data_IF_197521825003
#
_entry.id   IF_197521825003
#
_cell.length_a   1.000
_cell.length_b   1.000
_cell.length_c   1.000
_cell.angle_alpha   90.00
_cell.angle_beta   90.00
_cell.angle_gamma   90.00
#
_symmetry.space_group_name_H-M   'P 1'
#
loop_
_entity.id
_entity.type
_entity.pdbx_description
1 polymer ?
#
# COMPACT_ATOMS: atom_id res chain seq x y z
N UNK A 1 -13.70 -12.27 -3.95
CA UNK A 1 -14.12 -10.96 -3.50
C UNK A 1 -13.89 -10.56 -1.70
N UNK A 2 -14.15 -10.98 -0.38
CA UNK A 2 -14.10 -10.28 0.44
C UNK A 2 -12.51 -10.69 1.04
N UNK A 3 -11.99 -12.03 0.94
CA UNK A 3 -10.42 -12.17 1.19
C UNK A 3 -9.41 -11.62 0.18
N UNK A 4 -9.72 -10.79 -1.13
CA UNK A 4 -8.44 -10.07 -1.76
C UNK A 4 -8.92 -8.83 -1.53
N UNK A 5 -9.98 -8.16 -0.98
CA UNK A 5 -9.86 -6.66 -1.01
C UNK A 5 -9.42 -6.31 0.47
N UNK A 6 -9.64 -7.24 1.74
CA UNK A 6 -8.82 -7.21 2.85
C UNK A 6 -7.50 -7.50 2.65
N UNK A 7 -7.17 -8.16 2.06
CA UNK A 7 -5.44 -8.31 2.15
C UNK A 7 -4.87 -6.77 1.27
N UNK A 8 -5.89 -6.76 -0.03
CA UNK A 8 -5.14 -5.58 -0.34
C UNK A 8 -5.08 -4.51 0.02
N UNK A 9 -6.27 -3.88 1.36
CA UNK A 9 -6.24 -3.01 2.62
C UNK A 9 -5.01 -2.94 3.23
N UNK A 10 -4.10 -4.39 3.44
CA UNK A 10 -3.13 -5.09 4.43
C UNK A 10 -2.09 -4.64 3.69
N UNK A 11 -2.17 -4.54 2.38
CA UNK A 11 -0.61 -4.49 1.52
C UNK A 11 -0.45 -3.14 1.00
N UNK A 12 -1.45 -2.48 1.15
CA UNK A 12 -1.38 -1.37 0.02
C UNK A 12 -1.08 0.12 1.18
N UNK A 13 -1.09 -0.33 2.82
CA UNK A 13 -0.34 0.10 3.49
C UNK A 13 1.04 -0.09 4.10
N UNK A 14 1.36 -1.90 3.99
CA UNK A 14 2.79 -2.18 3.66
C UNK A 14 3.69 -2.09 3.05
N UNK A 15 3.15 -1.97 1.61
CA UNK A 15 3.74 -1.84 0.07
C UNK A 15 4.66 0.00 -0.30
N UNK A 16 6.06 0.36 1.01
CA UNK A 16 5.80 1.17 0.56
C UNK A 16 7.78 0.80 -0.18
N UNK A 17 7.89 1.21 -1.34
CA UNK A 17 9.23 0.78 -1.85
C UNK A 17 10.20 1.82 -1.54
N UNK A 18 11.40 0.97 -0.80
CA UNK A 18 12.58 2.02 -0.69
C UNK A 18 13.73 1.77 -1.75
N UNK A 19 14.16 3.29 -2.44
CA UNK A 19 14.66 3.20 -3.52
C UNK A 19 16.24 3.35 -3.17
N UNK A 20 17.05 2.35 -2.84
CA UNK A 20 18.37 3.19 -3.13
C UNK A 20 18.75 3.22 -4.45
N UNK A 21 19.12 4.51 -4.88
CA UNK A 21 19.57 5.45 -6.14
C UNK A 21 21.45 4.75 -5.85
N UNK A 22 21.44 3.67 -6.08
CA UNK A 22 23.21 3.55 -6.69
C UNK A 22 23.80 4.67 -7.51
N UNK A 23 24.53 6.08 -6.67
CA UNK A 23 24.58 6.19 -7.13
C UNK A 23 26.30 6.00 -8.16
N UNK A 24 26.35 5.94 -9.02
CA UNK A 24 27.67 5.60 -10.07
C UNK A 24 28.36 6.14 -9.41
N UNK A 25 29.49 5.68 -9.31
CA UNK A 25 30.88 6.26 -8.93
C UNK A 25 31.66 5.85 -10.26
N UNK A 26 31.71 6.17 -11.25
CA UNK A 26 32.81 6.47 -13.13
C UNK A 26 33.80 5.93 -11.82
N UNK A 27 34.47 5.08 -11.53
CA UNK A 27 36.04 4.59 -11.58
C UNK A 27 36.27 3.74 -12.70
N UNK A 28 37.43 4.61 -13.75
CA UNK A 28 37.63 3.73 -14.90
C UNK A 28 38.50 2.26 -14.61
N UNK A 29 38.09 1.48 -15.04
CA UNK A 29 39.04 0.12 -15.33
C UNK A 29 38.31 -1.02 -15.76
N UNK A 30 39.09 -1.15 -17.38
CA UNK A 30 38.33 -2.11 -18.04
C UNK A 30 38.38 -3.35 -17.59
N UNK A 31 36.96 -4.38 -17.11
CA UNK A 31 37.51 -6.18 -16.44
C UNK A 31 35.77 -6.20 -16.78
N UNK A 32 35.22 -7.07 -17.23
CA UNK A 32 34.07 -7.59 -18.15
C UNK A 32 33.20 -7.84 -16.68
N UNK A 33 32.19 -6.97 -16.15
CA UNK A 33 31.13 -7.27 -15.65
C UNK A 33 30.16 -7.24 -16.14
N UNK A 34 29.15 -8.02 -17.17
CA UNK A 34 27.80 -7.28 -17.35
C UNK A 34 27.27 -6.41 -16.74
N UNK A 35 26.41 -5.13 -17.41
CA UNK A 35 26.15 -4.53 -16.56
C UNK A 35 24.77 -5.00 -15.26
N UNK A 36 24.24 -4.71 -14.12
CA UNK A 36 23.38 -5.52 -13.66
C UNK A 36 21.92 -5.23 -14.56
N UNK A 37 21.21 -6.12 -14.37
CA UNK A 37 20.11 -5.97 -15.12
C UNK A 37 19.46 -4.61 -14.74
N UNK A 38 18.52 -3.36 -15.88
CA UNK A 38 17.94 -2.93 -15.33
C UNK A 38 16.30 -2.85 -15.13
N UNK A 39 16.01 -2.59 -13.74
CA UNK A 39 14.87 -2.44 -12.76
C UNK A 39 14.16 -1.80 -13.77
N UNK A 40 12.61 -2.69 -13.92
CA UNK A 40 11.59 -1.81 -14.17
C UNK A 40 10.11 -2.21 -14.12
N UNK A 41 9.45 -1.48 -14.10
CA UNK A 41 7.88 -1.90 -14.11
C UNK A 41 6.92 -1.15 -15.16
N UNK A 42 6.32 -1.60 -16.32
CA UNK A 42 5.79 -0.81 -17.01
C UNK A 42 4.43 -1.75 -17.39
N UNK A 43 3.65 -1.14 -18.56
CA UNK A 43 2.69 -1.69 -18.67
C UNK A 43 1.84 -0.84 -20.01
N UNK A 44 0.97 -1.08 -20.91
CA UNK A 44 -0.27 -0.79 -21.65
C UNK A 44 -1.56 -0.28 -21.23
N UNK A 45 -2.02 0.66 -20.46
CA UNK A 45 -3.51 0.76 -19.57
C UNK A 45 -4.31 1.88 -21.22
N UNK A 46 -5.32 0.70 -21.80
CA UNK A 46 -6.32 1.16 -22.67
C UNK A 46 -5.13 1.28 -23.96
N UNK A 47 -4.19 1.02 -24.23
CA UNK A 47 -2.93 1.07 -25.49
C UNK A 47 -2.01 2.33 -24.52
N UNK A 48 -2.19 2.94 -23.69
CA UNK A 48 -1.48 3.87 -23.35
C UNK A 48 -0.28 3.74 -22.31
N UNK A 49 0.81 4.13 -22.44
CA UNK A 49 1.96 3.52 -21.72
C UNK A 49 1.75 4.14 -20.38
N UNK A 50 2.20 2.74 -19.42
CA UNK A 50 2.46 3.40 -18.31
C UNK A 50 3.85 2.94 -17.98
N UNK A 51 4.95 3.61 -17.37
CA UNK A 51 5.97 3.58 -16.59
C UNK A 51 5.87 3.97 -15.20
N UNK A 52 6.13 3.17 -14.30
CA UNK A 52 6.74 3.32 -13.10
C UNK A 52 7.58 4.18 -13.01
N UNK A 53 7.67 5.02 -12.14
CA UNK A 53 8.83 5.94 -11.49
C UNK A 53 9.46 5.44 -10.34
N UNK A 54 8.31 4.38 -9.76
CA UNK A 54 8.29 4.04 -8.28
C UNK A 54 7.81 2.73 -8.32
N UNK A 55 8.62 1.55 -7.91
CA UNK A 55 7.73 0.15 -8.04
C UNK A 55 8.56 -0.57 -6.67
N UNK A 56 8.14 -1.91 -6.66
CA UNK A 56 8.64 -2.92 -6.16
C UNK A 56 7.77 -4.36 -6.09
N UNK A 57 8.40 -5.20 -4.53
CA UNK A 57 7.15 -5.92 -4.59
C UNK A 57 7.71 -6.39 -2.69
N UNK A 58 7.07 -6.98 -2.15
CA UNK A 58 6.74 -7.41 -0.65
C UNK A 58 5.96 -8.61 -1.10
N UNK A 59 6.51 -9.73 0.19
CA UNK A 59 6.30 -11.36 0.91
C UNK A 59 5.65 -11.22 2.16
N UNK A 60 4.05 -11.25 2.28
CA UNK A 60 3.91 -11.50 4.03
C UNK A 60 4.06 -13.28 4.24
N UNK A 61 3.40 -13.37 5.20
CA UNK A 61 4.07 -14.56 6.71
C UNK A 61 2.75 -15.74 5.29
N UNK A 62 1.82 -15.38 5.04
CA UNK A 62 0.80 -16.27 4.63
C UNK A 62 1.45 -16.02 2.88
N UNK A 63 2.37 -15.87 2.50
CA UNK A 63 3.19 -16.36 1.08
C UNK A 63 1.99 -15.44 0.14
N UNK A 64 1.92 -14.50 0.54
CA UNK A 64 1.23 -13.40 -0.57
C UNK A 64 2.04 -12.07 -1.12
N UNK A 65 2.44 -12.48 -2.73
CA UNK A 65 3.53 -11.49 -2.88
C UNK A 65 2.30 -10.26 -3.36
N UNK A 66 2.66 -9.39 -2.99
CA UNK A 66 2.81 -7.82 -3.85
C UNK A 66 3.53 -7.24 -4.66
N UNK A 67 3.35 -6.72 -5.93
CA UNK A 67 4.05 -5.89 -6.87
C UNK A 67 3.13 -4.68 -7.14
N UNK A 68 3.71 -3.94 -6.91
CA UNK A 68 3.12 -2.44 -7.23
C UNK A 68 4.02 -1.30 -8.15
N UNK A 69 3.52 -0.18 -9.04
CA UNK A 69 4.03 0.22 -9.60
C UNK A 69 3.26 1.38 -9.44
N UNK A 70 3.82 2.88 -9.26
CA UNK A 70 3.52 4.24 -9.45
C UNK A 70 3.99 5.12 -10.45
N UNK A 71 3.33 5.54 -11.32
CA UNK A 71 3.85 6.54 -12.55
C UNK A 71 3.94 8.05 -11.84
N UNK A 72 4.18 8.77 -13.11
CA UNK A 72 4.51 10.15 -12.87
C UNK A 72 2.71 11.03 -13.04
N UNK A 73 1.87 10.41 -12.89
CA UNK A 73 0.73 11.10 -13.43
C UNK A 73 -0.40 10.70 -11.55
N UNK A 74 0.48 9.73 -10.54
CA UNK A 74 -0.27 9.63 -9.78
C UNK A 74 -1.50 8.23 -9.80
N UNK A 75 -1.10 7.71 -11.35
CA UNK A 75 -1.69 6.79 -11.21
C UNK A 75 -0.85 5.25 -10.80
N UNK A 76 -1.73 3.49 -10.33
CA UNK A 76 -1.21 3.08 -9.69
C UNK A 76 -1.24 1.84 -10.42
N UNK A 77 -0.55 0.75 -10.79
CA UNK A 77 -1.27 -0.78 -11.16
C UNK A 77 -0.44 -1.65 -9.98
N UNK A 78 -1.03 -2.45 -9.19
CA UNK A 78 -1.19 -3.29 -8.20
C UNK A 78 -1.18 -4.94 -8.44
N UNK A 79 -1.04 -6.13 -8.04
CA UNK A 79 -0.68 -7.28 -8.61
C UNK A 79 -0.37 -8.06 -7.64
N UNK A 80 -1.60 -8.38 -6.62
CA UNK A 80 -1.26 -9.42 -5.74
C UNK A 80 -1.34 -10.87 -6.23
N UNK A 81 -0.65 -11.72 -5.56
CA UNK A 81 -0.26 -13.21 -6.22
C UNK A 81 -0.86 -14.15 -4.55
N UNK A 82 -1.73 -14.42 -4.62
CA UNK A 82 -1.47 -15.59 -3.48
C UNK A 82 -0.55 -16.88 -3.94
N UNK A 83 -0.56 -17.59 -2.07
CA UNK A 83 0.43 -18.39 -2.17
C UNK A 83 1.86 -18.71 -3.13
N UNK A 84 2.46 -17.79 -3.41
CA UNK A 84 3.81 -17.32 -3.45
C UNK A 84 4.47 -18.50 -3.18
N UNK A 85 5.18 -19.14 -4.34
CA UNK A 85 6.49 -20.09 -4.02
C UNK A 85 7.61 -20.07 -5.13
N UNK A 86 7.45 -19.30 -5.67
CA UNK A 86 8.38 -18.93 -6.88
C UNK A 86 8.07 -18.80 -8.09
N UNK A 87 8.41 -19.31 -9.38
CA UNK A 87 8.23 -19.09 -10.74
C UNK A 87 6.48 -19.51 -10.72
N UNK A 88 6.14 -19.10 -11.78
CA UNK A 88 4.72 -19.76 -11.73
C UNK A 88 3.57 -18.74 -12.40
N UNK A 89 2.25 -19.07 -12.56
CA UNK A 89 1.29 -18.76 -13.31
C UNK A 89 0.41 -18.29 -12.45
N UNK A 90 -0.31 -17.37 -12.17
CA UNK A 90 -1.25 -16.82 -11.13
C UNK A 90 -2.37 -16.16 -12.13
N UNK A 91 -3.16 -16.87 -11.75
CA UNK A 91 -4.76 -16.34 -12.48
C UNK A 91 -5.16 -15.30 -12.11
N UNK A 92 -6.12 -13.61 -12.68
CA UNK A 92 -7.12 -13.35 -12.08
C UNK A 92 -8.67 -13.58 -12.18
N UNK A 93 -9.32 -13.28 -11.57
CA UNK A 93 -10.84 -13.67 -11.80
C UNK A 93 -11.89 -13.20 -10.79
N UNK A 94 -12.91 -12.68 -10.98
CA UNK A 94 -13.72 -12.64 -9.63
C UNK A 94 -13.45 -13.66 -8.43
N UNK A 95 -13.17 -14.95 -8.63
CA UNK A 95 -13.64 -16.28 -8.05
C UNK A 95 -11.64 -16.42 -7.46
N UNK A 96 -10.74 -15.86 -8.32
CA UNK A 96 -9.54 -15.97 -7.67
C UNK A 96 -9.06 -15.42 -6.32
N UNK A 97 -8.24 -16.18 -5.41
CA UNK A 97 -7.25 -15.23 -4.70
C UNK A 97 -6.30 -14.73 -5.25
N UNK A 98 -5.81 -14.39 -6.19
CA UNK A 98 -4.74 -13.46 -6.67
C UNK A 98 -5.48 -12.65 -7.85
N UNK A 99 -5.10 -11.31 -8.16
CA UNK A 99 -5.72 -10.51 -8.21
C UNK A 99 -4.88 -9.62 -9.00
N UNK A 100 -5.10 -8.52 -9.19
CA UNK A 100 -4.47 -7.14 -10.07
C UNK A 100 -5.53 -5.68 -9.66
N UNK A 101 -5.49 -4.76 -9.49
CA UNK A 101 -5.67 -3.36 -9.67
C UNK A 101 -5.19 -2.21 -10.75
N UNK A 102 -5.88 -1.22 -10.78
CA UNK A 102 -5.67 0.02 -11.32
C UNK A 102 -5.81 1.11 -10.69
N UNK A 103 -5.58 2.14 -10.43
CA UNK A 103 -6.01 3.51 -10.24
C UNK A 103 -4.98 4.81 -10.75
N UNK A 104 -6.37 5.15 -11.66
CA UNK A 104 -5.89 6.72 -12.31
C UNK A 104 -5.08 7.97 -11.42
N UNK A 105 -5.52 7.75 -10.31
CA UNK A 105 -5.56 8.73 -9.52
C UNK A 105 -5.64 8.15 -8.05
N UNK A 106 -4.14 8.65 -7.73
CA UNK A 106 -4.16 8.08 -6.26
C UNK A 106 -5.06 8.97 -5.25
N UNK A 107 -4.87 9.97 -5.63
CA UNK A 107 -5.78 10.76 -4.56
C UNK A 107 -7.47 10.98 -5.00
N UNK A 108 -7.75 9.75 -5.63
CA UNK A 108 -9.01 9.47 -5.54
C UNK A 108 -9.06 7.90 -5.61
N UNK A 109 -9.54 7.37 -4.13
CA UNK A 109 -10.08 5.71 -4.19
C UNK A 109 -11.22 5.21 -4.86
N UNK A 110 -12.15 6.30 -5.24
CA UNK A 110 -13.27 6.27 -5.49
C UNK A 110 -13.24 5.44 -7.13
N UNK A 111 -12.24 6.26 -7.53
CA UNK A 111 -11.77 5.94 -9.18
C UNK A 111 -11.01 4.71 -9.46
N UNK A 112 -11.60 3.41 -8.50
CA UNK A 112 -10.81 2.09 -8.57
C UNK A 112 -11.22 1.04 -9.63
N UNK A 113 -10.47 0.21 -10.48
CA UNK A 113 -10.55 -0.75 -11.11
C UNK A 113 -10.05 -2.20 -10.64
N UNK A 114 -10.39 -3.01 -10.80
CA UNK A 114 -10.49 -4.41 -10.11
C UNK A 114 -10.35 -5.55 -11.07
N UNK A 115 -9.63 -6.60 -10.94
CA UNK A 115 -9.62 -7.63 -11.39
C UNK A 115 -11.09 -8.78 -10.79
N UNK A 116 -11.78 -8.19 -9.40
CA UNK A 116 -12.64 -9.28 -8.99
C UNK A 116 -13.80 -8.60 -9.22
N UNK A 117 -14.25 -7.96 -9.62
CA UNK A 117 -15.47 -7.71 -10.42
C UNK A 117 -15.92 -8.63 -11.46
N UNK A 118 -16.97 -8.85 -11.48
CA UNK A 118 -17.90 -9.20 -12.43
C UNK A 118 -16.97 -9.81 -13.72
N UNK A 119 -16.49 -8.62 -14.39
CA UNK A 119 -15.74 -8.41 -15.22
C UNK A 119 -14.41 -8.70 -15.71
N UNK A 120 -13.80 -8.80 -14.30
CA UNK A 120 -12.27 -8.84 -14.14
C UNK A 120 -12.09 -10.00 -14.52
N UNK A 121 -10.61 -10.04 -15.53
CA UNK A 121 -9.88 -11.36 -15.72
C UNK A 121 -8.73 -10.84 -16.24
N UNK A 122 -7.55 -11.64 -16.27
CA UNK A 122 -6.12 -11.76 -16.44
C UNK A 122 -5.37 -12.66 -16.15
N UNK A 123 -3.63 -12.78 -15.52
CA UNK A 123 -3.27 -13.42 -15.20
C UNK A 123 -1.51 -12.37 -14.86
N UNK A 124 -0.78 -12.94 -13.77
CA UNK A 124 0.69 -12.73 -13.92
C UNK A 124 1.14 -13.87 -14.34
N UNK A 125 2.18 -13.86 -14.59
CA UNK A 125 3.73 -15.01 -14.91
C UNK A 125 4.74 -14.28 -14.55
N UNK A 126 5.18 -15.20 -13.25
CA UNK A 126 6.48 -14.99 -12.57
C UNK A 126 7.55 -15.71 -13.40
N UNK A 127 8.32 -15.49 -13.74
CA UNK A 127 9.52 -16.18 -14.82
C UNK A 127 10.97 -16.01 -14.37
N UNK A 128 11.10 -15.25 -13.38
CA UNK A 128 12.36 -15.23 -12.69
C UNK A 128 11.99 -15.10 -10.96
N UNK A 129 12.55 -15.97 -10.06
CA UNK A 129 12.81 -16.26 -8.52
C UNK A 129 14.24 -16.43 -8.34
N UNK A 130 14.98 -15.58 -7.82
CA UNK A 130 16.16 -15.52 -7.09
C UNK A 130 15.96 -15.04 -5.69
N UNK A 131 15.39 -16.74 -4.64
CA UNK A 131 15.17 -16.12 -3.34
C UNK A 131 16.23 -16.01 -2.68
N UNK A 132 17.39 -16.00 -3.17
CA UNK A 132 19.13 -15.69 -2.18
C UNK A 132 18.82 -14.36 -2.29
N UNK A 133 19.10 -13.57 -3.52
CA UNK A 133 18.96 -11.95 -3.74
C UNK A 133 17.77 -11.40 -3.76
N UNK A 134 16.32 -11.84 -3.63
CA UNK A 134 15.42 -11.58 -3.32
C UNK A 134 14.83 -10.55 -4.84
N UNK A 135 15.06 -11.20 -5.73
CA UNK A 135 15.02 -10.71 -7.00
C UNK A 135 13.76 -11.70 -7.86
N UNK A 136 13.01 -10.61 -8.29
CA UNK A 136 11.58 -10.90 -9.18
C UNK A 136 11.67 -10.31 -10.03
N UNK A 137 10.88 -11.60 -11.08
CA UNK A 137 10.91 -10.61 -12.47
C UNK A 137 9.53 -11.54 -13.00
N UNK A 138 8.92 -10.64 -14.19
CA UNK A 138 7.81 -11.64 -15.01
C UNK A 138 7.11 -10.63 -15.49
N UNK A 139 6.04 -11.19 -15.90
CA UNK A 139 5.26 -10.19 -17.60
C UNK A 139 3.38 -10.81 -16.24
N UNK A 140 2.42 -9.57 -16.94
CA UNK A 140 1.23 -9.26 -16.51
C UNK A 140 0.35 -8.91 -17.34
N UNK A 141 -1.12 -9.22 -17.70
CA UNK A 141 -1.82 -8.39 -18.47
C UNK A 141 -3.48 -8.80 -17.64
N UNK A 142 -4.23 -8.15 -17.69
CA UNK A 142 -5.72 -7.97 -16.93
C UNK A 142 -6.59 -7.29 -17.43
N UNK A 143 -8.27 -7.86 -17.32
CA UNK A 143 -9.23 -6.60 -17.50
C UNK A 143 -9.60 -6.22 -16.32
N UNK A 144 -9.94 -4.94 -15.59
CA UNK A 144 -10.49 -5.07 -14.33
C UNK A 144 -11.76 -3.77 -14.70
N UNK A 145 -12.59 -4.34 -13.41
CA UNK A 145 -13.74 -3.37 -13.62
C UNK A 145 -14.01 -2.64 -12.15
N UNK A 146 -14.61 -1.12 -12.93
CA UNK A 146 -14.52 -0.05 -11.91
C UNK A 146 -15.52 -0.73 -10.53
N UNK A 147 -15.34 -0.15 -9.68
CA UNK A 147 -16.03 -0.85 -8.08
C UNK A 147 -16.97 -0.34 -8.06
N UNK A 148 -17.58 1.16 -8.78
CA UNK A 148 -19.28 1.56 -8.79
C UNK A 148 -19.85 1.63 -9.73
N UNK A 149 -19.56 1.27 -11.18
CA UNK A 149 -20.23 1.54 -12.33
C UNK A 149 -20.18 0.88 -13.50
N UNK A 150 -19.44 -0.84 -13.28
CA UNK A 150 -19.44 -1.90 -14.13
C UNK A 150 -18.19 -1.42 -15.23
N UNK A 151 -17.68 -0.10 -15.41
CA UNK A 151 -16.98 0.22 -17.00
C UNK A 151 -15.40 -0.36 -16.16
N UNK A 152 -14.93 -0.35 -17.80
CA UNK A 152 -13.46 -1.64 -17.36
C UNK A 152 -12.10 -0.82 -17.90
N UNK A 153 -11.04 -1.10 -17.62
CA UNK A 153 -9.75 -0.65 -17.85
C UNK A 153 -9.41 -2.22 -18.44
N UNK A 154 -8.35 -2.41 -19.29
CA UNK A 154 -7.57 -3.17 -19.84
C UNK A 154 -6.03 -3.05 -19.78
N UNK A 155 -5.59 -3.70 -19.26
CA UNK A 155 -3.99 -3.56 -19.06
C UNK A 155 -3.46 -4.69 -20.18
N UNK A 156 -2.44 -4.30 -20.20
CA UNK A 156 -1.44 -5.18 -21.31
C UNK A 156 -0.49 -5.11 -21.27
N UNK A 157 1.30 -5.78 -22.03
CA UNK A 157 2.36 -5.61 -22.10
C UNK A 157 2.82 -5.53 -20.59
N UNK A 158 1.75 -5.89 -19.28
CA UNK A 158 2.46 -5.81 -18.35
C UNK A 158 3.81 -6.71 -18.31
N UNK A 159 5.19 -5.98 -17.77
CA UNK A 159 6.52 -6.52 -17.16
C UNK A 159 6.95 -5.97 -16.30
N UNK A 160 7.54 -6.59 -15.10
CA UNK A 160 8.27 -6.22 -13.94
C UNK A 160 9.63 -7.21 -14.28
N UNK A 161 11.14 -6.32 -14.08
CA UNK A 161 12.25 -6.96 -14.19
C UNK A 161 12.95 -6.52 -13.17
N UNK A 162 13.58 -7.36 -12.17
CA UNK A 162 14.85 -7.31 -11.51
C UNK A 162 14.28 -6.43 -10.79
N UNK A 163 12.82 -6.48 -9.55
CA UNK A 163 12.50 -6.21 -8.68
C UNK A 163 13.22 -6.26 -7.57
N UNK A 164 13.54 -6.09 -6.22
CA UNK A 164 13.81 -6.18 -5.12
C UNK A 164 12.25 -7.16 -4.31
N UNK A 165 12.57 -7.43 -3.99
CA UNK A 165 11.35 -8.64 -2.91
C UNK A 165 11.95 -7.92 -1.49
N UNK A 166 10.90 -7.49 -0.42
CA UNK A 166 10.66 -7.78 0.79
C UNK A 166 10.11 -8.67 1.48
N UNK A 167 10.68 -9.39 2.21
CA UNK A 167 10.35 -10.04 3.23
C UNK A 167 9.40 -9.31 4.36
N UNK A 168 8.41 -9.80 4.86
CA UNK A 168 7.82 -9.16 5.53
C UNK A 168 8.48 -10.32 7.07
N UNK A 169 9.37 -10.29 7.46
CA UNK A 169 9.50 -10.97 8.61
C UNK A 169 8.76 -11.30 9.90
N UNK A 170 8.59 -12.37 10.23
CA UNK A 170 8.05 -12.78 11.39
C UNK A 170 8.34 -11.89 13.12
N UNK A 171 7.20 -10.58 12.74
CA UNK A 171 7.18 -9.62 13.93
C UNK A 171 8.96 -8.95 14.30
N UNK A 172 9.58 -8.72 12.69
CA UNK A 172 11.50 -8.69 13.37
C UNK A 172 12.38 -7.24 13.22
N UNK A 173 11.42 -6.36 12.94
CA UNK A 173 12.09 -4.59 13.21
C UNK A 173 11.67 -3.67 12.65
N UNK A 174 11.02 -3.41 12.89
CA UNK A 174 10.21 -1.69 12.98
C UNK A 174 9.03 -1.22 13.71
N UNK A 175 8.68 -1.87 14.73
CA UNK A 175 7.13 -1.70 15.59
C UNK A 175 7.10 -2.24 16.97
N UNK A 176 8.08 -3.24 17.45
CA UNK A 176 8.14 -3.36 18.68
C UNK A 176 7.15 -2.83 19.82
N UNK A 177 7.56 -1.42 19.74
CA UNK A 177 6.70 -0.95 20.59
C UNK A 177 5.56 0.47 19.89
N UNK A 178 5.29 0.33 18.65
CA UNK A 178 4.58 0.55 18.08
C UNK A 178 2.68 0.91 18.34
N UNK A 179 1.94 1.71 18.91
CA UNK A 179 0.67 2.22 19.33
C UNK A 179 -0.22 2.60 18.39
N UNK A 180 -1.07 2.58 18.78
CA UNK A 180 -2.31 3.51 18.08
C UNK A 180 -3.79 2.85 18.83
N UNK A 181 -4.25 3.75 19.40
CA UNK A 181 -5.37 3.57 20.40
C UNK A 181 -6.93 5.08 19.94
N UNK A 182 -8.01 4.87 20.08
CA UNK A 182 -8.98 5.78 19.64
C UNK A 182 -10.14 5.38 20.19
N UNK A 183 -11.44 6.71 20.23
CA UNK A 183 -12.77 5.90 20.97
C UNK A 183 -13.58 6.25 19.75
N UNK A 184 -14.20 5.14 19.46
CA UNK A 184 -15.01 5.14 18.30
C UNK A 184 -16.56 5.46 18.84
N UNK A 185 -17.17 6.31 19.43
CA UNK A 185 -18.60 6.90 19.60
C UNK A 185 -18.52 6.37 20.99
N UNK A 186 -17.52 6.64 21.84
CA UNK A 186 -16.76 6.11 23.25
C UNK A 186 -16.86 4.94 23.64
N UNK A 187 -16.60 4.08 22.45
CA UNK A 187 -16.07 2.88 22.71
C UNK A 187 -14.38 2.91 22.38
N UNK A 188 -13.39 2.34 23.27
CA UNK A 188 -12.13 1.98 22.85
C UNK A 188 -11.53 1.06 21.60
N UNK A 189 -10.96 1.19 20.94
CA UNK A 189 -10.07 0.55 19.77
C UNK A 189 -8.87 0.82 19.93
N UNK A 190 -7.91 -0.41 20.07
CA UNK A 190 -6.43 0.10 20.55
C UNK A 190 -5.94 -0.85 19.79
N UNK A 191 -4.80 -1.18 18.97
CA UNK A 191 -3.57 -1.97 18.75
C UNK A 191 -2.45 -1.55 18.77
N UNK A 192 -1.59 -2.91 19.31
CA UNK A 192 0.38 -2.28 19.23
C UNK A 192 1.16 -3.25 18.50
N UNK A 193 2.36 -3.20 18.54
CA UNK A 193 3.13 -3.78 18.22
C UNK A 193 3.00 -3.93 16.25
N UNK A 194 2.84 -5.34 15.87
CA UNK A 194 2.89 -5.67 14.31
C UNK A 194 1.99 -5.15 13.79
N UNK A 195 0.53 -5.06 14.43
CA UNK A 195 -0.62 -4.35 13.95
C UNK A 195 -0.79 -3.15 13.54
N UNK A 196 0.48 -2.10 13.81
CA UNK A 196 0.47 -0.96 13.95
C UNK A 196 2.18 -0.48 13.45
N UNK A 197 1.69 0.33 12.47
CA UNK A 197 3.04 0.29 11.52
C UNK A 197 3.00 1.80 10.54
N UNK A 198 4.18 2.21 10.31
CA UNK A 198 4.76 3.15 10.14
C UNK A 198 5.27 3.28 8.59
N UNK A 199 4.90 3.83 7.22
CA UNK A 199 6.11 4.22 6.64
C UNK A 199 6.36 5.54 5.47
N UNK A 200 7.66 6.34 5.74
CA UNK A 200 7.65 7.46 4.89
C UNK A 200 8.09 7.14 3.24
N UNK A 201 7.24 8.29 2.65
CA UNK A 201 8.06 8.89 1.35
C UNK A 201 7.64 10.07 1.63
N UNK A 202 7.05 10.71 0.56
CA UNK A 202 6.44 11.75 0.91
C UNK A 202 5.85 12.51 1.82
N UNK A 203 4.97 11.32 2.06
CA UNK A 203 4.42 11.45 3.60
C UNK A 203 4.25 10.52 4.18
N UNK A 204 4.59 10.19 5.37
CA UNK A 204 3.99 9.14 6.46
C UNK A 204 2.85 8.51 6.19
N UNK A 205 2.90 7.16 6.22
CA UNK A 205 1.55 6.86 5.83
C UNK A 205 1.44 5.66 7.13
N UNK A 206 0.38 5.52 7.77
CA UNK A 206 -0.02 4.64 9.31
C UNK A 206 -1.01 4.25 9.17
N UNK A 207 -0.52 2.76 9.69
CA UNK A 207 -1.86 1.95 9.49
C UNK A 207 -1.79 1.27 10.77
N UNK A 208 -3.27 0.98 11.41
CA UNK A 208 -3.34 -0.01 12.33
C UNK A 208 -4.33 -1.01 12.07
N UNK A 209 -4.19 -1.81 12.30
CA UNK A 209 -5.16 -2.88 12.32
C UNK A 209 -5.89 -4.13 13.38
N UNK A 210 -6.60 -4.36 13.67
CA UNK A 210 -7.59 -5.67 14.58
C UNK A 210 -7.42 -6.39 13.56
N UNK A 211 -6.88 -7.63 13.75
CA UNK A 211 -6.85 -9.43 13.03
C UNK A 211 -8.09 -9.80 13.18
N UNK A 212 -9.21 -9.50 14.75
CA UNK A 212 -9.79 -9.92 15.05
C UNK A 212 -11.14 -9.40 14.59
N UNK A 213 -11.50 -8.99 13.82
CA UNK A 213 -12.35 -8.02 13.13
C UNK A 213 -12.42 -7.42 11.95
N UNK A 214 -11.27 -7.14 11.07
CA UNK A 214 -10.35 -6.83 10.07
C UNK A 214 -11.18 -5.31 10.06
N UNK A 215 -11.10 -5.00 11.37
CA UNK A 215 -11.41 -3.23 11.49
C UNK A 215 -9.78 -2.75 11.08
N UNK A 216 -9.65 -1.48 10.67
CA UNK A 216 -8.42 -0.56 10.11
C UNK A 216 -8.85 0.86 10.76
N UNK A 217 -7.44 1.45 10.71
CA UNK A 217 -7.37 2.74 10.18
C UNK A 217 -5.84 2.85 9.26
N UNK A 218 -6.29 3.69 8.99
CA UNK A 218 -5.11 4.48 7.76
C UNK A 218 -5.23 6.10 7.52
N UNK A 219 -3.79 6.62 8.04
CA UNK A 219 -3.50 8.02 8.57
C UNK A 219 -2.54 8.68 7.69
N UNK A 220 -2.85 9.16 7.01
CA UNK A 220 -1.77 10.40 6.29
C UNK A 220 -1.16 11.49 6.64
N UNK A 221 -0.12 12.07 7.07
CA UNK A 221 0.54 12.75 7.71
C UNK A 221 1.87 13.06 6.98
N UNK A 222 2.26 14.63 6.59
CA UNK A 222 2.95 15.57 5.80
C UNK A 222 4.70 14.34 6.25
N UNK A 223 5.56 13.99 5.16
CA UNK A 223 6.72 13.26 5.83
C UNK A 223 7.29 14.67 6.41
N UNK A 224 7.26 16.11 6.56
CA UNK A 224 7.97 16.85 7.00
C UNK A 224 7.14 17.88 7.90
N UNK A 225 6.07 16.85 8.49
CA UNK A 225 5.49 17.79 9.53
C UNK A 225 5.89 18.16 10.37
N UNK A 226 5.86 19.92 11.21
CA UNK A 226 6.00 20.13 12.30
C UNK A 226 5.37 19.63 13.17
N UNK A 227 5.76 19.82 14.61
CA UNK A 227 5.11 19.67 16.01
C UNK A 227 4.44 20.48 15.62
N UNK A 228 3.05 20.42 16.70
CA UNK A 228 1.89 21.15 16.87
C UNK A 228 0.83 20.41 16.04
N UNK A 229 -0.48 21.61 16.50
CA UNK A 229 -2.44 20.79 15.86
C UNK A 229 -2.23 21.67 14.68
N UNK A 230 -2.09 20.20 13.54
CA UNK A 230 -2.42 20.25 12.15
C UNK A 230 -4.29 20.17 11.93
N UNK A 231 -5.04 20.94 11.49
CA UNK A 231 -6.50 20.71 10.69
C UNK A 231 -6.46 19.39 10.00
N UNK A 232 -7.47 18.67 10.19
CA UNK A 232 -7.58 17.03 8.81
C UNK A 232 -8.39 17.77 7.77
N UNK A 233 -7.28 18.02 6.45
CA UNK A 233 -7.54 18.55 5.44
C UNK A 233 -7.90 17.58 4.06
N UNK A 234 -8.12 16.39 4.14
CA UNK A 234 -8.00 15.18 3.87
C UNK A 234 -6.80 14.89 2.49
N UNK A 235 -6.30 15.85 2.55
CA UNK A 235 -5.03 16.20 1.21
C UNK A 235 -3.41 15.94 2.14
N UNK A 236 -3.67 16.57 2.93
CA UNK A 236 -2.14 16.59 3.89
C UNK A 236 -2.22 15.86 5.22
N UNK A 237 -3.32 16.14 5.43
CA UNK A 237 -4.01 15.39 7.12
C UNK A 237 -4.83 14.33 6.70
N UNK A 238 -4.94 12.94 6.64
CA UNK A 238 -6.32 12.50 6.60
C UNK A 238 -6.42 11.19 7.54
N UNK A 239 -7.60 10.60 7.96
CA UNK A 239 -8.04 9.44 8.36
C UNK A 239 -9.15 9.12 8.11
N UNK A 240 -8.52 7.41 7.54
CA UNK A 240 -9.80 6.60 7.54
C UNK A 240 -10.29 5.58 7.99
N UNK A 241 -11.19 5.55 8.70
CA UNK A 241 -11.59 4.40 9.64
C UNK A 241 -12.61 3.25 8.66
N UNK A 242 -12.25 2.25 8.64
CA UNK A 242 -12.79 0.89 7.82
C UNK A 242 -13.49 -0.17 8.85
N UNK A 243 -14.70 -0.19 9.37
CA UNK A 243 -15.12 -1.24 10.26
C UNK A 243 -14.86 -2.35 10.44
N UNK A 244 -15.07 -2.78 8.90
CA UNK A 244 -15.05 -4.23 8.84
C UNK A 244 -14.41 -4.37 7.37
N UNK A 245 -14.38 -5.63 6.63
CA UNK A 245 -14.47 -5.81 5.23
C UNK A 245 -15.75 -5.68 4.48
N UNK A 246 -16.78 -4.89 5.16
CA UNK A 246 -17.97 -4.95 4.06
C UNK A 246 -18.91 -3.74 4.78
N UNK A 247 -18.64 -3.29 5.74
CA UNK A 247 -19.36 -1.72 5.95
C UNK A 247 -18.39 -0.86 5.30
N UNK A 248 -18.64 0.55 5.27
CA UNK A 248 -18.05 1.37 4.14
C UNK A 248 -17.33 2.33 4.71
N UNK A 249 -16.50 2.78 4.32
CA UNK A 249 -14.91 3.32 5.28
C UNK A 249 -15.64 4.71 5.57
N UNK A 250 -15.48 5.40 7.07
CA UNK A 250 -15.47 7.07 7.53
C UNK A 250 -14.49 7.58 7.05
N UNK A 251 -14.44 8.34 6.24
CA UNK A 251 -13.27 9.15 6.34
C UNK A 251 -13.58 10.59 7.22
N UNK A 252 -12.55 11.03 7.67
CA UNK A 252 -12.27 11.94 8.58
C UNK A 252 -12.68 13.61 7.97
N UNK A 253 -13.67 14.44 8.32
CA UNK A 253 -14.45 15.56 7.90
C UNK A 253 -14.08 16.66 8.15
N UNK A 254 -13.87 16.54 10.01
CA UNK A 254 -13.65 17.60 10.66
C UNK A 254 -12.39 17.20 12.21
N UNK A 255 -11.82 17.90 12.30
CA UNK A 255 -10.72 17.75 13.64
C UNK A 255 -9.51 17.77 13.46
N UNK A 256 -8.35 17.51 13.76
CA UNK A 256 -7.09 17.89 14.16
C UNK A 256 -6.56 16.38 14.64
N UNK A 257 -5.25 16.55 13.76
CA UNK A 257 -3.97 16.05 14.44
C UNK A 257 -3.01 16.79 14.87
N UNK A 258 -2.90 16.37 16.85
CA UNK A 258 -1.64 17.06 16.97
C UNK A 258 0.04 16.71 17.56
N UNK A 259 0.54 17.07 16.54
CA UNK A 259 1.73 16.75 16.48
C UNK A 259 2.43 16.46 17.66
N UNK A 260 2.83 15.17 18.48
CA UNK A 260 3.64 15.90 19.85
C UNK A 260 4.88 15.59 20.11
N UNK A 261 4.94 14.63 19.04
CA UNK A 261 7.05 14.07 18.92
C UNK A 261 6.90 14.13 17.11
N UNK A 262 8.04 14.54 16.46
CA UNK A 262 8.37 13.84 15.27
C UNK A 262 10.16 13.90 15.10
N UNK A 263 10.87 13.03 15.41
CA UNK A 263 12.07 12.19 15.19
C UNK A 263 12.44 12.02 13.76
N UNK A 264 12.72 12.53 13.01
CA UNK A 264 13.22 12.55 11.61
C UNK A 264 14.49 11.84 11.34
N UNK A 265 15.42 11.65 12.23
CA UNK A 265 16.47 11.25 12.37
C UNK A 265 16.53 9.61 13.12
N UNK A 266 15.74 9.33 14.11
CA UNK A 266 15.00 8.39 13.91
C UNK A 266 13.67 7.44 13.45
N UNK A 267 13.55 7.89 12.61
CA UNK A 267 11.60 8.11 11.47
C UNK A 267 10.76 7.69 12.69
N UNK A 268 10.67 8.35 14.08
CA UNK A 268 9.30 8.04 15.00
C UNK A 268 8.20 9.37 15.37
N UNK A 269 7.37 9.21 15.37
CA UNK A 269 6.19 10.17 15.24
C UNK A 269 5.30 9.55 16.15
N UNK A 270 5.08 10.74 17.53
CA UNK A 270 4.17 10.96 18.48
C UNK A 270 2.85 11.42 17.58
N UNK A 271 1.45 11.15 18.03
CA UNK A 271 0.35 12.22 17.79
C UNK A 271 -0.46 11.61 18.44
N UNK A 272 -1.44 12.45 19.17
CA UNK A 272 -2.75 12.38 19.96
C UNK A 272 -4.15 13.24 18.67
N UNK A 273 -5.04 13.20 18.54
CA UNK A 273 -6.03 13.12 17.29
C UNK A 273 -7.44 13.12 17.66
N UNK A 274 -7.95 13.83 17.53
CA UNK A 274 -9.60 13.86 16.88
C UNK A 274 -10.59 14.46 16.11
N UNK A 275 -11.67 13.64 15.48
CA UNK A 275 -12.29 14.14 14.01
C UNK A 275 -13.65 13.38 14.28
N UNK A 276 -14.81 13.74 13.61
CA UNK A 276 -15.87 13.36 13.04
C UNK A 276 -15.39 12.70 11.50
N UNK A 277 -15.81 11.55 11.85
CA UNK A 277 -15.77 10.67 9.64
C UNK A 277 -17.10 10.31 9.62
N UNK A 278 -17.07 10.72 8.12
CA UNK A 278 -18.38 10.42 7.51
C UNK A 278 -18.24 9.15 6.43
N UNK A 279 -19.53 8.43 6.60
CA UNK A 279 -19.65 7.33 5.56
C UNK A 279 -21.33 7.70 5.03
N UNK A 280 -21.12 8.50 3.79
CA UNK A 280 -22.28 8.82 2.81
C UNK A 280 -23.36 9.73 4.14
N UNK A 281 -24.27 9.18 4.45
CA UNK A 281 -24.93 10.02 5.52
C UNK A 281 -24.96 9.59 6.99
N UNK A 282 -23.78 8.65 7.13
CA UNK A 282 -23.55 8.38 8.69
C UNK A 282 -22.78 8.72 9.21
N UNK A 283 -22.61 9.34 10.72
CA UNK A 283 -21.29 10.04 11.19
C UNK A 283 -20.84 8.75 12.76
N UNK A 284 -20.00 9.46 12.80
CA UNK A 284 -19.01 8.75 13.71
C UNK A 284 -17.85 9.49 14.39
N UNK A 285 -18.20 9.99 15.43
CA UNK A 285 -17.41 10.38 16.54
C UNK A 285 -16.25 9.65 16.76
N UNK A 286 -14.91 9.85 16.72
CA UNK A 286 -13.59 9.75 17.00
C UNK A 286 -12.61 10.29 17.84
N UNK A 287 -12.51 10.45 19.29
CA UNK A 287 -11.63 10.76 20.55
C UNK A 287 -11.23 10.30 21.11
N UNK A 288 -10.31 11.08 21.96
CA UNK A 288 -9.09 10.69 22.43
C UNK A 288 -8.01 9.60 21.83
N UNK A 289 -7.73 10.11 20.22
CA UNK A 289 -6.70 9.50 19.44
C UNK A 289 -5.23 9.53 20.09
N UNK A 290 -4.71 8.42 20.01
CA UNK A 290 -3.01 8.71 20.34
C UNK A 290 -2.23 7.43 19.49
N UNK A 291 -1.17 8.02 18.93
CA UNK A 291 -0.46 6.97 18.33
C UNK A 291 1.15 7.32 18.23
N UNK A 292 1.80 6.38 18.66
CA UNK A 292 3.22 6.45 18.46
C UNK A 292 3.77 5.28 17.58
N UNK A 293 4.61 6.19 16.58
CA UNK A 293 4.37 5.02 16.06
C UNK A 293 5.89 5.27 15.14
N UNK A 294 7.01 4.21 15.00
CA UNK A 294 8.33 3.93 14.12
C UNK A 294 7.81 4.24 13.20
N UNK A 295 8.38 4.40 11.86
CA UNK A 295 8.52 4.76 10.60
C UNK A 295 9.49 4.10 9.78
N UNK A 296 9.30 3.72 8.32
CA UNK A 296 10.76 3.37 7.77
C UNK A 296 10.66 4.22 6.42
#
# INVERSE_FOLDING_TARGET
>A
MKNFLIRLSLLLAAGTFIVLSSCDKKDDDPGGGGDPPSSNFTAKVDGNDFSAIQYGASVDEDHNLVIGGLNSQGSTIVLALANFTGEGSFNFSPNSQSGALYTPDTANFTNLYITSGENGSGSAVVTGWNGTDSIISGTFSFNAQHVTNTSTVTVTEGSFSSIQVEFESDGGSGGGDNSFSVKIDGTLWEQSGSNVFGISTTSILISAMNPANSSSFFLTVPANASVGNHPIDFVNYNIIYTPNATDPSFIATSGSINITQHDQVNNHIEATFNFEGMSGISTKSFTDGELSVDYQ
#
